data_IF_482524696008
#
_entry.id   IF_482524696008
#
_cell.length_a   1.000
_cell.length_b   1.000
_cell.length_c   1.000
_cell.angle_alpha   90.00
_cell.angle_beta   90.00
_cell.angle_gamma   90.00
#
_symmetry.space_group_name_H-M   'P 1'
#
loop_
_entity.id
_entity.type
_entity.pdbx_description
1 polymer ?
#
# COMPACT_ATOMS: atom_id res chain seq x y z
N UNK A 1 -30.22 -28.80 -16.23
CA UNK A 1 -28.45 -28.69 -15.26
C UNK A 1 -28.35 -26.93 -14.78
N UNK A 2 -28.35 -26.52 -14.10
CA UNK A 2 -27.95 -24.94 -14.22
C UNK A 2 -26.71 -24.96 -13.40
N UNK A 3 -25.92 -24.67 -14.32
CA UNK A 3 -23.99 -24.53 -14.05
C UNK A 3 -24.09 -23.39 -13.34
N UNK A 4 -24.20 -23.41 -12.12
CA UNK A 4 -23.28 -21.94 -11.34
C UNK A 4 -22.48 -21.70 -11.65
N UNK A 5 -22.31 -20.49 -12.24
CA UNK A 5 -21.19 -19.96 -12.54
C UNK A 5 -20.62 -18.94 -10.82
N UNK A 6 -19.27 -19.88 -9.88
CA UNK A 6 -18.58 -20.01 -8.97
C UNK A 6 -18.03 -18.29 -9.24
N UNK A 7 -19.02 -17.57 -8.34
CA UNK A 7 -18.06 -16.04 -8.36
C UNK A 7 -16.70 -16.14 -7.90
N UNK A 8 -15.67 -16.37 -8.29
CA UNK A 8 -14.28 -16.34 -7.82
C UNK A 8 -14.13 -15.10 -7.48
N UNK A 9 -13.87 -14.34 -5.93
CA UNK A 9 -13.50 -13.09 -5.68
C UNK A 9 -12.20 -13.12 -5.88
N UNK A 10 -11.41 -12.59 -6.39
CA UNK A 10 -10.22 -12.04 -6.49
C UNK A 10 -9.77 -11.18 -5.76
N UNK A 11 -8.76 -11.38 -4.99
CA UNK A 11 -8.67 -10.01 -3.85
C UNK A 11 -7.43 -9.37 -5.01
N UNK A 12 -7.30 -7.98 -5.11
CA UNK A 12 -6.07 -7.14 -5.56
C UNK A 12 -5.93 -6.48 -4.31
N UNK A 13 -4.13 -6.05 -5.13
CA UNK A 13 -3.49 -5.12 -4.36
C UNK A 13 -3.66 -3.76 -4.20
N UNK A 14 -3.53 -3.32 -3.12
CA UNK A 14 -4.25 -1.66 -3.32
C UNK A 14 -3.33 -1.04 -2.12
N UNK A 15 -3.14 0.38 -2.93
CA UNK A 15 -2.28 1.39 -1.66
C UNK A 15 -3.56 2.14 -1.21
N UNK A 16 -3.25 2.47 -0.12
CA UNK A 16 -4.12 4.30 0.55
C UNK A 16 -3.03 4.63 1.35
N UNK A 17 -3.37 6.48 0.94
CA UNK A 17 -2.50 7.16 1.27
C UNK A 17 -3.27 7.34 2.65
N UNK A 18 -2.04 8.17 3.86
CA UNK A 18 -2.85 8.57 5.07
C UNK A 18 -1.40 8.97 5.75
N UNK A 19 -1.98 10.00 6.54
CA UNK A 19 -0.84 10.89 7.43
C UNK A 19 0.13 9.80 7.96
N UNK A 20 1.33 9.97 8.08
CA UNK A 20 2.45 9.64 8.81
C UNK A 20 2.18 9.47 10.45
N UNK A 21 1.70 8.65 11.73
CA UNK A 21 1.29 8.86 13.17
C UNK A 21 2.39 8.59 13.70
N UNK A 22 2.63 9.74 15.06
CA UNK A 22 3.82 9.06 15.72
C UNK A 22 3.73 7.65 16.18
N UNK A 23 5.22 7.26 16.17
CA UNK A 23 5.53 5.94 16.24
C UNK A 23 5.52 5.11 15.12
N UNK A 24 5.43 5.77 14.37
CA UNK A 24 5.33 5.24 12.64
C UNK A 24 7.34 4.77 12.55
N UNK A 25 7.72 3.75 11.71
CA UNK A 25 9.13 2.98 11.87
C UNK A 25 9.23 2.11 10.75
N UNK A 26 7.77 2.01 9.88
CA UNK A 26 8.09 1.01 8.43
C UNK A 26 8.73 1.52 7.70
N UNK A 27 9.64 0.79 7.11
CA UNK A 27 10.66 0.84 6.02
C UNK A 27 9.91 1.17 4.59
N UNK A 28 10.53 2.32 3.97
CA UNK A 28 9.74 2.23 2.83
C UNK A 28 10.17 0.86 1.56
N UNK A 29 9.35 0.74 1.14
CA UNK A 29 9.57 -0.76 0.04
C UNK A 29 10.13 -0.26 -1.29
N UNK A 30 10.17 0.93 -1.31
CA UNK A 30 11.06 1.68 -2.87
C UNK A 30 12.17 1.72 -2.78
N UNK A 31 12.34 2.75 -1.30
CA UNK A 31 13.94 2.96 -1.50
C UNK A 31 14.78 2.55 -0.05
N UNK A 32 13.86 1.82 0.48
CA UNK A 32 15.00 1.11 2.18
C UNK A 32 15.01 2.01 3.09
N UNK A 33 14.63 3.13 3.29
CA UNK A 33 14.35 4.22 3.84
C UNK A 33 13.42 3.84 5.11
N UNK A 34 13.63 4.65 6.52
CA UNK A 34 12.53 4.67 6.83
C UNK A 34 11.87 5.88 7.05
N UNK A 35 10.29 5.40 7.37
CA UNK A 35 9.31 6.15 6.71
C UNK A 35 8.79 7.11 8.14
N UNK A 36 9.15 8.63 8.44
CA UNK A 36 9.53 8.90 10.00
C UNK A 36 7.93 9.95 9.52
N UNK A 37 7.85 10.28 11.17
CA UNK A 37 6.43 10.89 11.24
C UNK A 37 7.54 12.61 11.54
N UNK A 38 7.03 13.65 11.36
CA UNK A 38 7.74 14.77 11.15
C UNK A 38 6.41 15.75 12.22
N UNK A 39 6.79 16.48 13.33
CA UNK A 39 5.86 17.32 14.25
C UNK A 39 5.98 18.84 13.03
N UNK A 40 7.01 19.10 12.08
CA UNK A 40 6.83 20.18 11.69
C UNK A 40 6.23 20.46 10.04
N UNK A 41 6.01 19.23 9.61
CA UNK A 41 5.31 19.29 8.49
C UNK A 41 4.50 17.89 8.35
N UNK A 42 2.75 17.55 8.24
CA UNK A 42 2.37 16.73 7.72
C UNK A 42 2.92 15.69 6.93
N UNK A 43 3.91 14.76 7.42
CA UNK A 43 4.01 13.54 6.00
C UNK A 43 3.07 12.94 6.05
N UNK A 44 2.88 12.23 4.48
CA UNK A 44 2.15 11.23 3.95
C UNK A 44 2.61 9.93 3.91
N UNK A 45 2.47 8.37 3.87
CA UNK A 45 2.30 7.13 3.76
C UNK A 45 1.46 6.48 2.28
N UNK A 46 2.32 5.77 2.13
CA UNK A 46 1.32 4.75 1.50
C UNK A 46 1.33 3.53 1.97
N UNK A 47 0.09 2.40 2.52
CA UNK A 47 0.35 1.42 2.89
C UNK A 47 -0.50 0.33 1.70
N UNK A 48 0.04 -0.18 1.18
CA UNK A 48 -0.52 -1.49 0.41
C UNK A 48 -0.61 -2.93 0.69
N UNK A 49 -1.93 -3.32 1.22
CA UNK A 49 -1.83 -4.74 1.34
C UNK A 49 -1.70 -5.39 -0.23
N UNK A 50 -0.28 -6.05 0.07
CA UNK A 50 0.05 -7.01 -1.51
C UNK A 50 -1.02 -8.10 -1.69
N UNK A 51 -0.88 -8.71 -2.07
CA UNK A 51 -1.81 -9.72 -3.05
C UNK A 51 -1.23 -10.41 -4.17
N UNK A 52 -0.45 -11.82 -4.07
CA UNK A 52 -0.58 -11.90 -4.88
C UNK A 52 -0.95 -13.83 -5.39
N UNK A 53 -1.65 -13.90 -6.78
CA UNK A 53 -2.46 -14.82 -7.43
C UNK A 53 -4.08 -15.03 -6.24
N UNK A 54 -4.11 -13.61 -5.83
CA UNK A 54 -5.79 -13.46 -4.90
C UNK A 54 -5.34 -13.81 -3.52
N UNK A 55 -4.35 -14.35 -2.78
CA UNK A 55 -3.42 -14.38 -1.45
C UNK A 55 -3.21 -13.68 -0.76
N UNK A 56 -3.94 -13.13 0.17
CA UNK A 56 -2.93 -12.41 0.93
C UNK A 56 -1.25 -12.50 1.28
N UNK A 57 -0.49 -11.89 0.94
CA UNK A 57 0.49 -11.74 0.92
C UNK A 57 1.76 -10.77 2.17
N UNK A 58 1.35 -9.80 1.74
CA UNK A 58 2.17 -8.85 2.71
C UNK A 58 1.68 -7.55 2.85
N UNK A 59 1.79 -6.94 3.81
CA UNK A 59 1.89 -5.30 3.48
C UNK A 59 2.95 -4.82 3.38
N UNK A 60 3.10 -3.47 2.47
CA UNK A 60 4.12 -2.67 2.50
C UNK A 60 3.84 -1.14 2.45
N UNK A 61 5.16 -0.23 2.70
CA UNK A 61 4.83 0.75 3.32
C UNK A 61 5.61 1.93 2.08
N UNK A 62 5.41 2.45 2.13
CA UNK A 62 5.91 3.74 1.09
C UNK A 62 5.73 5.29 1.43
N UNK A 63 6.81 5.48 0.96
CA UNK A 63 6.97 7.61 1.35
C UNK A 63 5.95 7.68 -0.22
N UNK A 64 5.19 8.64 0.61
CA UNK A 64 3.86 9.25 -0.81
C UNK A 64 4.90 9.38 -2.02
N UNK A 65 5.91 10.02 -2.02
CA UNK A 65 6.62 10.58 -3.10
C UNK A 65 7.55 9.25 -3.77
N UNK A 66 7.88 8.20 -3.00
CA UNK A 66 8.38 7.19 -3.21
C UNK A 66 7.91 6.46 -4.36
N UNK A 67 6.47 6.43 -3.95
CA UNK A 67 5.05 5.52 -4.57
C UNK A 67 5.06 5.96 -5.87
N UNK A 68 4.62 7.30 -5.69
CA UNK A 68 4.89 8.05 -6.99
C UNK A 68 5.80 7.93 -8.06
N UNK A 69 6.83 8.04 -7.75
CA UNK A 69 8.37 8.17 -8.56
C UNK A 69 8.68 6.50 -8.69
N UNK A 70 7.89 5.43 -8.58
CA UNK A 70 7.96 3.99 -8.52
C UNK A 70 6.53 4.15 -9.57
N UNK A 71 5.83 4.46 -10.03
CA UNK A 71 5.01 4.38 -11.11
C UNK A 71 3.79 3.66 -10.44
N UNK A 72 3.51 4.24 -9.07
CA UNK A 72 2.53 3.50 -8.45
C UNK A 72 2.08 1.99 -8.71
N UNK A 73 2.93 1.01 -8.13
CA UNK A 73 2.93 -0.07 -8.27
C UNK A 73 1.83 -0.86 -7.82
N UNK A 74 1.05 -0.61 -7.06
CA UNK A 74 -0.28 -1.22 -6.97
C UNK A 74 -1.45 -0.48 -6.98
N UNK A 75 -1.13 0.76 -8.34
CA UNK A 75 -2.34 1.51 -8.48
C UNK A 75 -2.27 2.60 -8.10
N UNK A 76 -3.07 4.02 -8.22
CA UNK A 76 -3.64 4.95 -7.73
C UNK A 76 -4.11 4.71 -6.20
N UNK A 77 -3.08 5.70 -5.15
CA UNK A 77 -3.54 5.68 -4.05
C UNK A 77 -4.86 5.98 -3.35
N UNK A 78 -5.70 5.51 -2.99
CA UNK A 78 -7.17 5.91 -2.33
C UNK A 78 -6.59 6.89 -0.84
N UNK A 79 -7.62 7.68 -0.74
CA UNK A 79 -7.59 8.85 -0.31
C UNK A 79 -7.93 8.38 1.13
#
# INVERSE_FOLDING_TARGET
MKTSEEQVVTFSSRGVRRRVEPGEGSTCASCGQAIRFSMKAPTHQIIANVYENGVWNRVEHFHDTCYLSAGLPYGKARE
#
